data_IF_218705832452
#
_entry.id   IF_218705832452
#
_cell.length_a   1.000
_cell.length_b   1.000
_cell.length_c   1.000
_cell.angle_alpha   90.00
_cell.angle_beta   90.00
_cell.angle_gamma   90.00
#
_symmetry.space_group_name_H-M   'P 1'
#
loop_
_entity.id
_entity.type
_entity.pdbx_description
1 polymer ?
#
# COMPACT_ATOMS: atom_id res chain seq x y z
N UNK A 1 -22.47 10.68 -16.57
CA UNK A 1 -21.98 9.72 -15.65
C UNK A 1 -21.14 10.38 -14.65
N UNK A 2 -21.11 10.82 -13.91
CA UNK A 2 -19.36 10.94 -13.29
C UNK A 2 -18.63 8.97 -12.46
N UNK A 3 -18.06 8.36 -13.23
CA UNK A 3 -17.90 6.79 -12.66
C UNK A 3 -17.30 7.08 -11.63
N UNK A 4 -17.25 7.92 -10.44
CA UNK A 4 -16.91 7.96 -9.14
C UNK A 4 -15.73 7.31 -9.30
N UNK A 5 -14.88 7.45 -10.05
CA UNK A 5 -13.59 7.01 -10.55
C UNK A 5 -12.41 7.97 -10.65
N UNK A 6 -11.68 8.44 -9.87
CA UNK A 6 -10.83 9.68 -9.24
C UNK A 6 -9.19 9.35 -9.64
N UNK A 7 -8.93 8.51 -10.24
CA UNK A 7 -7.55 8.07 -10.70
C UNK A 7 -7.93 6.45 -11.61
N UNK A 8 -7.16 6.15 -12.05
CA UNK A 8 -6.70 4.84 -13.09
C UNK A 8 -5.09 5.38 -13.35
N UNK A 9 -4.48 3.91 -12.87
CA UNK A 9 -3.16 3.84 -13.07
C UNK A 9 -3.01 1.78 -13.60
N UNK A 10 -2.35 2.08 -14.88
CA UNK A 10 -1.78 0.73 -15.25
C UNK A 10 -0.99 0.45 -14.68
N UNK A 11 -0.37 -0.75 -14.18
CA UNK A 11 1.18 -1.14 -13.59
C UNK A 11 1.34 -3.07 -14.17
N UNK A 12 2.66 -2.66 -14.26
CA UNK A 12 2.91 -4.80 -14.57
C UNK A 12 3.21 -5.01 -13.44
N UNK A 13 2.18 -6.40 -13.58
CA UNK A 13 1.79 -7.13 -12.10
C UNK A 13 2.96 -7.92 -11.91
N UNK A 14 4.09 -7.99 -12.11
CA UNK A 14 5.34 -9.23 -11.85
C UNK A 14 5.90 -7.73 -11.12
N UNK A 15 6.15 -6.73 -11.78
CA UNK A 15 6.87 -5.86 -11.33
C UNK A 15 6.46 -5.51 -9.54
N UNK A 16 4.99 -5.24 -9.41
CA UNK A 16 4.32 -4.78 -8.02
C UNK A 16 4.12 -6.34 -7.13
N UNK A 17 4.74 -6.95 -7.58
CA UNK A 17 5.05 -8.64 -7.06
C UNK A 17 6.10 -8.18 -6.43
N UNK A 18 7.49 -8.35 -7.25
CA UNK A 18 8.44 -8.08 -6.40
C UNK A 18 8.96 -7.07 -5.20
N UNK A 19 8.43 -6.04 -6.12
CA UNK A 19 8.03 -5.09 -4.79
C UNK A 19 7.34 -5.30 -3.18
N UNK A 20 6.07 -6.05 -3.91
CA UNK A 20 5.78 -6.42 -2.47
C UNK A 20 6.65 -8.00 -1.68
N UNK A 21 7.19 -8.04 -1.89
CA UNK A 21 8.29 -9.29 -1.25
C UNK A 21 9.34 -8.23 -0.59
N UNK A 22 9.75 -7.45 -1.22
CA UNK A 22 10.90 -6.90 -0.77
C UNK A 22 10.61 -6.23 0.33
N UNK A 23 9.08 -5.94 0.36
CA UNK A 23 8.96 -4.88 1.73
C UNK A 23 9.09 -5.51 3.38
N UNK A 24 8.49 -6.93 3.37
CA UNK A 24 8.58 -7.38 4.65
C UNK A 24 10.31 -7.70 5.00
N UNK A 25 10.97 -7.67 4.16
CA UNK A 25 12.36 -7.95 3.94
C UNK A 25 13.52 -6.55 4.88
N UNK A 26 12.96 -5.91 3.97
CA UNK A 26 13.30 -4.50 3.88
C UNK A 26 13.43 -3.80 5.53
N UNK A 27 12.02 -4.03 5.63
CA UNK A 27 11.36 -3.59 7.04
C UNK A 27 11.65 -4.00 8.53
N UNK A 28 11.55 -5.88 8.40
CA UNK A 28 12.02 -6.53 9.74
C UNK A 28 10.08 -6.81 9.95
N UNK A 29 9.67 -7.76 9.34
CA UNK A 29 8.31 -8.21 9.72
C UNK A 29 8.36 -8.73 11.03
N UNK A 30 8.07 -7.60 11.99
CA UNK A 30 6.88 -7.82 13.03
C UNK A 30 5.76 -7.66 13.82
N UNK A 31 5.01 -6.90 12.20
CA UNK A 31 3.67 -6.44 12.23
C UNK A 31 3.24 -7.89 11.13
N UNK A 32 1.51 -8.42 11.96
CA UNK A 32 1.14 -9.16 10.82
C UNK A 32 0.20 -8.64 9.90
N UNK A 33 0.90 -8.42 8.20
CA UNK A 33 0.01 -8.09 7.48
C UNK A 33 -0.07 -9.31 6.42
N UNK A 34 -1.26 -9.04 5.70
CA UNK A 34 -1.84 -9.75 4.20
C UNK A 34 -0.90 -9.51 3.10
N UNK A 35 -0.60 -10.71 2.76
CA UNK A 35 -0.38 -10.35 1.32
C UNK A 35 -0.84 -9.52 0.45
N UNK A 36 -2.29 -9.24 0.43
CA UNK A 36 -3.19 -7.92 -0.53
C UNK A 36 -2.59 -6.67 0.17
N UNK A 37 -2.22 -6.73 1.68
CA UNK A 37 -2.00 -5.05 2.24
C UNK A 37 -0.49 -4.81 1.38
N UNK A 38 0.86 -5.75 1.50
CA UNK A 38 1.86 -5.71 0.89
C UNK A 38 1.46 -5.17 -0.63
N UNK A 39 0.64 -5.88 -1.74
CA UNK A 39 0.58 -5.53 -2.77
C UNK A 39 -0.31 -3.89 -3.12
N UNK A 40 -0.75 -3.75 -1.68
CA UNK A 40 -1.06 -2.53 -2.16
C UNK A 40 -0.74 -1.16 -2.01
N UNK A 41 0.13 -1.98 -0.88
CA UNK A 41 1.62 -0.62 -0.40
C UNK A 41 2.65 -0.83 -1.49
N UNK A 42 3.15 -1.54 -2.34
CA UNK A 42 3.70 -2.09 -3.29
C UNK A 42 3.23 -0.93 -4.75
N UNK A 43 1.66 -1.20 -5.06
CA UNK A 43 1.23 0.27 -6.07
C UNK A 43 1.71 1.55 -5.73
N UNK A 44 1.96 1.87 -4.52
CA UNK A 44 1.93 3.03 -3.92
C UNK A 44 3.34 3.80 -4.62
N UNK A 45 4.62 3.20 -4.81
CA UNK A 45 5.74 3.10 -5.18
C UNK A 45 5.11 3.87 -6.98
N UNK A 46 4.42 3.55 -7.40
CA UNK A 46 4.22 3.74 -8.89
C UNK A 46 3.16 4.90 -9.39
N UNK A 47 2.85 5.65 -8.37
CA UNK A 47 2.07 6.73 -8.86
C UNK A 47 1.03 7.12 -7.79
N UNK A 48 0.75 7.60 -6.50
CA UNK A 48 0.20 8.03 -5.64
C UNK A 48 0.55 8.37 -4.49
N UNK A 49 -0.06 10.09 -3.95
CA UNK A 49 0.91 10.45 -2.84
C UNK A 49 -0.08 10.30 -1.34
N UNK A 50 -1.08 9.25 -1.49
CA UNK A 50 -1.61 9.33 0.15
C UNK A 50 -2.15 7.56 -0.15
N UNK A 51 -1.81 6.90 0.97
CA UNK A 51 -2.14 6.06 1.46
C UNK A 51 -3.64 6.02 2.38
N UNK A 52 -4.73 6.17 1.87
CA UNK A 52 -5.70 5.82 2.83
C UNK A 52 -6.91 4.46 2.93
N UNK A 53 -6.43 4.55 4.61
CA UNK A 53 -6.71 2.95 4.71
C UNK A 53 -8.01 3.14 6.36
N UNK A 54 -8.90 2.03 6.34
CA UNK A 54 -9.28 2.03 7.99
C UNK A 54 -8.72 1.02 9.16
N UNK A 55 -7.69 0.41 8.03
CA UNK A 55 -7.11 -0.91 8.65
C UNK A 55 -6.10 -0.33 9.58
N UNK A 56 -5.82 -0.36 11.00
CA UNK A 56 -4.60 0.18 11.62
C UNK A 56 -3.41 -0.53 11.21
N UNK A 57 -3.59 -2.03 11.14
CA UNK A 57 -1.95 -2.62 11.02
C UNK A 57 -1.84 -2.02 9.60
N UNK A 58 -2.15 -2.29 8.19
CA UNK A 58 -1.86 -1.79 7.16
C UNK A 58 -1.68 -0.32 7.41
N UNK A 59 -2.22 0.59 8.37
CA UNK A 59 -1.69 2.17 8.05
C UNK A 59 -0.29 1.67 8.70
N UNK A 60 -0.25 1.39 10.11
CA UNK A 60 1.10 1.12 11.14
C UNK A 60 1.94 0.99 9.78
N UNK A 61 2.29 -0.25 9.03
CA UNK A 61 3.04 -0.74 8.65
C UNK A 61 3.39 0.23 7.16
N UNK A 62 2.11 0.60 6.74
CA UNK A 62 2.98 2.22 5.27
C UNK A 62 3.14 2.98 6.13
N UNK A 63 3.31 3.43 7.01
CA UNK A 63 3.77 4.94 7.68
C UNK A 63 5.77 4.06 7.98
N UNK A 64 5.87 3.22 8.36
CA UNK A 64 6.82 2.46 9.01
C UNK A 64 8.14 1.77 7.09
N UNK A 65 6.86 1.55 6.13
CA UNK A 65 7.58 1.82 4.72
C UNK A 65 7.88 3.27 4.19
N UNK A 66 7.44 4.29 5.33
CA UNK A 66 7.82 5.79 5.16
C UNK A 66 6.46 6.08 3.93
N UNK A 67 5.49 5.06 3.59
CA UNK A 67 4.65 5.66 2.58
C UNK A 67 3.84 6.49 3.48
N UNK A 68 3.31 7.94 2.99
CA UNK A 68 2.64 8.56 3.39
C UNK A 68 1.00 8.25 3.52
N UNK A 69 0.64 7.71 4.63
CA UNK A 69 -0.80 7.10 5.03
C UNK A 69 -2.15 8.04 5.73
N UNK A 70 -2.52 7.80 5.55
CA UNK A 70 -4.25 9.06 6.34
C UNK A 70 -4.62 7.47 6.82
N UNK A 71 -5.25 7.30 8.29
CA UNK A 71 -5.99 6.26 9.05
C UNK A 71 -7.30 6.99 9.17
N UNK A 72 -8.27 6.26 8.59
CA UNK A 72 -9.59 6.92 8.78
C UNK A 72 -10.50 6.62 9.92
N UNK A 73 -11.52 7.50 10.78
CA UNK A 73 -11.99 6.47 12.15
C UNK A 73 -12.82 5.82 11.80
N UNK A 74 -13.43 5.19 12.38
CA UNK A 74 -14.21 4.50 12.66
C UNK A 74 -15.96 4.96 12.05
#
# INVERSE_FOLDING_TARGET
MATGILAHLEVDYDEVFDAALELPRLHGQSIPVKTADLLHLAIMEFGFDHFVTADKQQHEFAVRTGIHSVHLPP
#
